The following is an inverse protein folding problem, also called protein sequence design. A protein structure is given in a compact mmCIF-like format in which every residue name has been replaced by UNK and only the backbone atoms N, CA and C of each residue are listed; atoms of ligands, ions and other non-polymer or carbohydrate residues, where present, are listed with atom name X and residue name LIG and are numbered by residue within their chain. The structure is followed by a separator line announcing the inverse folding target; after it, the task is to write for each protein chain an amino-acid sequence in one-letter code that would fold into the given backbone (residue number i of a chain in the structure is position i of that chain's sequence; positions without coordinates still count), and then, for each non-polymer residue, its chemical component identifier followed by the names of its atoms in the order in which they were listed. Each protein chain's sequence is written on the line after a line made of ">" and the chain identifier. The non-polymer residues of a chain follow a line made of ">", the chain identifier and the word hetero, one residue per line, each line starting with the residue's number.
data_IF_109101460562
#
_entry.id   IF_109101460562
#
_cell.length_a   1.000
_cell.length_b   1.000
_cell.length_c   1.000
_cell.angle_alpha   90.00
_cell.angle_beta   90.00
_cell.angle_gamma   90.00
#
_symmetry.space_group_name_H-M   'P 1'
#
loop_
_entity.id
_entity.type
_entity.pdbx_description
1 polymer ?
#
# COMPACT_ATOMS: atom_id res chain seq x y z
N UNK A 1 40.73 -27.85 -26.14
CA UNK A 1 41.93 -27.54 -25.42
C UNK A 1 41.66 -27.35 -23.61
N UNK A 2 41.49 -28.18 -22.83
CA UNK A 2 41.65 -29.05 -21.71
C UNK A 2 43.55 -29.12 -21.53
N UNK A 3 43.96 -29.67 -20.44
CA UNK A 3 44.00 -29.79 -19.52
C UNK A 3 44.24 -29.62 -17.78
N UNK A 4 44.10 -30.01 -16.61
CA UNK A 4 44.70 -30.64 -15.77
C UNK A 4 44.63 -30.56 -14.30
N UNK A 5 44.00 -31.15 -13.49
CA UNK A 5 44.08 -31.19 -12.31
C UNK A 5 45.72 -32.27 -12.51
N UNK A 6 46.12 -33.25 -11.14
CA UNK A 6 46.30 -32.45 -10.04
C UNK A 6 47.64 -33.24 -9.23
N UNK A 7 48.09 -33.26 -7.97
CA UNK A 7 47.56 -34.81 -7.51
C UNK A 7 47.67 -34.41 -5.60
N UNK A 8 47.00 -35.65 -5.12
CA UNK A 8 47.28 -36.31 -4.40
C UNK A 8 48.63 -36.57 -3.51
N UNK A 9 48.94 -36.79 -1.90
CA UNK A 9 49.60 -37.58 -1.11
C UNK A 9 49.01 -37.61 0.17
N UNK A 10 48.34 -38.05 0.88
CA UNK A 10 48.68 -39.79 1.59
C UNK A 10 49.87 -39.85 2.05
N UNK A 11 50.14 -40.37 3.35
CA UNK A 11 50.70 -41.04 4.10
C UNK A 11 50.29 -41.02 5.56
N UNK A 12 49.91 -41.75 7.25
CA UNK A 12 50.29 -43.10 6.95
C UNK A 12 50.00 -43.04 8.19
N UNK A 13 49.78 -44.42 8.86
CA UNK A 13 49.34 -45.05 9.92
C UNK A 13 50.23 -45.19 11.16
N UNK A 14 50.14 -45.46 12.40
CA UNK A 14 50.91 -46.35 13.07
C UNK A 14 50.07 -46.11 14.49
N UNK A 15 49.27 -47.36 14.52
CA UNK A 15 49.29 -48.41 15.97
C UNK A 15 50.68 -48.90 16.11
N UNK A 16 50.99 -49.35 17.68
CA UNK A 16 50.37 -49.88 18.48
C UNK A 16 50.47 -50.10 20.04
N UNK A 17 49.69 -50.39 21.25
CA UNK A 17 50.44 -50.89 21.95
C UNK A 17 49.89 -51.09 23.63
N UNK A 18 49.37 -52.42 23.52
CA UNK A 18 49.72 -53.18 24.58
C UNK A 18 49.05 -52.88 26.37
N UNK A 19 48.30 -53.12 26.63
CA UNK A 19 47.89 -54.49 27.69
C UNK A 19 48.88 -54.22 29.06
N UNK A 20 47.96 -53.67 29.97
CA UNK A 20 48.36 -55.04 30.94
C UNK A 20 46.93 -54.96 32.65
N UNK A 21 46.78 -56.05 32.48
CA UNK A 21 45.76 -56.47 33.47
C UNK A 21 45.70 -56.76 35.07
N UNK A 22 44.43 -56.46 35.55
CA UNK A 22 44.06 -56.99 36.50
C UNK A 22 45.07 -57.37 37.97
N UNK A 23 44.52 -57.11 39.16
CA UNK A 23 44.20 -58.07 39.72
C UNK A 23 42.43 -57.80 39.96
N UNK A 24 41.55 -59.28 40.29
CA UNK A 24 40.22 -59.63 40.86
C UNK A 24 40.65 -59.77 42.24
N UNK A 25 39.92 -59.01 43.22
CA UNK A 25 39.49 -59.32 45.09
C UNK A 25 37.72 -59.63 44.47
N UNK A 26 37.61 -60.59 45.20
CA UNK A 26 36.18 -61.22 45.29
C UNK A 26 35.29 -60.88 47.09
N UNK A 27 34.25 -61.11 46.52
CA UNK A 27 33.29 -59.95 47.15
C UNK A 27 32.67 -61.23 48.72
N UNK A 28 32.36 -60.07 49.19
CA UNK A 28 31.52 -59.88 50.84
C UNK A 28 31.40 -59.73 51.63
N UNK A 29 30.08 -58.23 51.41
CA UNK A 29 29.46 -57.93 52.72
C UNK A 29 28.34 -57.85 51.85
N UNK A 30 27.86 -58.47 52.81
CA UNK A 30 26.03 -57.98 52.44
C UNK A 30 25.18 -57.28 53.34
N UNK A 31 25.66 -55.56 52.75
CA UNK A 31 24.69 -54.66 53.70
C UNK A 31 23.54 -54.38 52.34
N UNK A 32 22.50 -54.51 53.16
CA UNK A 32 20.98 -54.79 52.45
C UNK A 32 21.02 -52.95 52.06
N UNK A 33 21.10 -52.46 51.59
CA UNK A 33 20.94 -51.25 50.63
C UNK A 33 20.40 -51.45 49.01
N UNK A 34 19.02 -51.23 48.87
CA UNK A 34 18.29 -51.31 47.87
C UNK A 34 18.78 -50.49 46.98
N UNK A 35 19.53 -51.14 45.85
CA UNK A 35 19.91 -50.31 44.61
C UNK A 35 19.59 -49.44 43.65
N UNK A 36 17.86 -49.56 44.01
CA UNK A 36 16.81 -48.29 43.67
C UNK A 36 16.74 -47.28 44.49
N UNK A 37 17.50 -47.27 45.60
CA UNK A 37 17.36 -46.52 46.83
C UNK A 37 18.31 -45.22 46.61
N UNK A 38 19.57 -45.52 45.84
CA UNK A 38 20.90 -45.06 45.66
C UNK A 38 20.37 -44.26 44.32
N UNK A 39 19.49 -44.60 43.11
CA UNK A 39 19.30 -43.62 42.42
C UNK A 39 18.63 -42.09 42.46
N UNK A 40 17.55 -42.52 43.96
CA UNK A 40 17.29 -41.29 43.83
C UNK A 40 17.92 -40.15 45.15
N UNK A 41 19.23 -40.84 45.76
CA UNK A 41 20.31 -39.87 46.02
C UNK A 41 21.06 -39.04 45.49
N UNK A 42 21.36 -39.19 44.29
CA UNK A 42 22.00 -38.67 42.98
C UNK A 42 21.27 -37.60 41.80
N UNK A 43 19.87 -38.06 41.76
CA UNK A 43 19.38 -37.50 40.66
C UNK A 43 19.34 -35.66 40.88
N UNK A 44 20.51 -35.02 40.86
CA UNK A 44 20.38 -33.66 40.64
C UNK A 44 19.91 -33.05 39.42
N UNK A 45 19.01 -33.82 38.81
CA UNK A 45 17.86 -32.99 37.43
C UNK A 45 16.85 -32.28 38.34
N UNK A 46 16.70 -30.68 37.71
CA UNK A 46 15.96 -30.46 38.65
C UNK A 46 14.38 -30.58 37.97
N UNK A 47 13.30 -31.05 39.04
CA UNK A 47 12.01 -31.49 39.09
C UNK A 47 11.75 -31.50 37.55
N UNK A 48 11.06 -31.97 36.49
CA UNK A 48 10.25 -31.76 35.57
C UNK A 48 9.39 -30.91 35.85
N UNK A 49 9.40 -29.80 34.98
CA UNK A 49 8.43 -29.42 35.16
C UNK A 49 6.73 -29.88 35.13
N UNK A 50 6.13 -29.21 36.31
CA UNK A 50 4.76 -29.77 36.51
C UNK A 50 3.70 -29.63 34.89
N UNK A 51 3.42 -31.38 34.08
CA UNK A 51 2.78 -31.26 33.00
C UNK A 51 1.87 -30.46 32.75
N UNK A 52 1.70 -29.44 31.79
CA UNK A 52 0.85 -28.42 31.60
C UNK A 52 -0.80 -28.73 32.09
N UNK A 53 -1.69 -28.11 32.76
CA UNK A 53 -2.71 -28.42 32.97
C UNK A 53 -3.82 -28.14 31.89
N UNK A 54 -4.76 -28.95 31.56
CA UNK A 54 -5.48 -29.58 30.29
C UNK A 54 -6.29 -27.56 30.34
N UNK A 55 -6.07 -27.39 29.05
CA UNK A 55 -6.56 -25.82 28.81
C UNK A 55 -8.38 -26.05 29.26
N UNK A 56 -8.95 -26.69 29.54
CA UNK A 56 -10.50 -26.60 30.13
C UNK A 56 -10.34 -26.25 31.62
N UNK A 57 -9.42 -26.98 32.23
CA UNK A 57 -8.95 -26.69 34.04
C UNK A 57 -8.01 -25.21 33.93
N UNK A 58 -7.90 -24.98 32.76
CA UNK A 58 -6.94 -23.08 32.91
C UNK A 58 -8.10 -22.57 32.81
N UNK A 59 -9.24 -22.67 31.56
CA UNK A 59 -9.98 -21.61 31.55
C UNK A 59 -10.91 -21.90 32.95
N UNK A 60 -11.71 -23.18 33.65
CA UNK A 60 -12.23 -23.03 34.26
C UNK A 60 -11.69 -21.83 35.91
N UNK A 61 -10.57 -22.29 35.92
CA UNK A 61 -9.34 -21.43 36.95
C UNK A 61 -9.77 -19.55 36.78
N UNK A 62 -9.73 -19.45 35.54
CA UNK A 62 -9.45 -17.81 35.25
C UNK A 62 -11.00 -17.55 35.76
N UNK A 63 -12.48 -18.33 35.10
CA UNK A 63 -13.22 -17.71 35.74
C UNK A 63 -13.97 -17.54 36.69
N UNK A 64 -13.55 -18.90 37.66
CA UNK A 64 -13.18 -18.53 39.02
C UNK A 64 -12.62 -17.48 39.51
N UNK A 65 -11.48 -17.32 39.85
CA UNK A 65 -10.46 -15.75 40.00
C UNK A 65 -11.32 -14.90 39.61
N UNK A 66 -12.40 -14.51 38.48
CA UNK A 66 -12.75 -13.24 37.96
C UNK A 66 -14.45 -13.46 38.74
N UNK A 67 -14.59 -14.10 39.15
CA UNK A 67 -15.94 -14.23 40.29
C UNK A 67 -15.72 -13.65 41.39
N UNK A 68 -14.50 -14.21 42.11
CA UNK A 68 -13.88 -13.83 43.37
C UNK A 68 -13.25 -12.68 43.41
N UNK A 69 -12.95 -11.80 42.34
CA UNK A 69 -12.41 -10.84 42.66
C UNK A 69 -13.39 -9.83 42.20
N UNK A 70 -14.45 -9.98 42.10
CA UNK A 70 -15.99 -9.31 42.21
C UNK A 70 -15.71 -8.48 40.59
N UNK A 71 -16.46 -8.98 39.63
CA UNK A 71 -16.61 -8.57 38.09
C UNK A 71 -17.16 -6.98 37.84
N UNK A 72 -16.87 -6.00 39.62
CA UNK A 72 -17.12 -4.81 39.32
C UNK A 72 -15.82 -4.39 39.26
N UNK A 73 -14.42 -4.22 38.76
CA UNK A 73 -13.50 -3.89 38.43
C UNK A 73 -13.05 -3.99 36.88
N UNK A 74 -12.75 -2.95 36.33
CA UNK A 74 -12.46 -3.28 34.95
C UNK A 74 -10.99 -3.48 34.84
N UNK A 75 -10.45 -3.01 35.69
CA UNK A 75 -8.92 -3.88 36.25
C UNK A 75 -8.70 -5.53 35.35
N UNK A 76 -9.65 -6.19 36.60
CA UNK A 76 -9.86 -7.44 36.54
C UNK A 76 -10.33 -8.31 35.22
N UNK A 77 -11.28 -7.34 34.76
CA UNK A 77 -12.03 -8.15 33.36
C UNK A 77 -10.94 -7.49 32.02
N UNK A 78 -10.29 -6.44 32.11
CA UNK A 78 -8.99 -6.84 31.41
C UNK A 78 -8.22 -7.75 31.70
N UNK A 79 -7.81 -7.88 33.07
CA UNK A 79 -7.00 -9.39 33.08
C UNK A 79 -7.33 -10.56 32.39
N UNK A 80 -8.72 -10.64 32.40
CA UNK A 80 -9.26 -11.89 32.53
C UNK A 80 -9.36 -11.60 30.67
N UNK A 81 -9.99 -11.03 30.02
CA UNK A 81 -9.47 -10.59 28.42
C UNK A 81 -8.15 -11.31 27.49
N UNK A 82 -7.35 -10.72 28.26
CA UNK A 82 -5.43 -11.36 28.18
C UNK A 82 -5.29 -12.52 28.42
N UNK A 83 -5.98 -13.05 29.73
CA UNK A 83 -5.63 -14.56 30.08
C UNK A 83 -6.86 -15.42 29.36
N UNK A 84 -7.56 -15.32 28.74
CA UNK A 84 -8.60 -15.79 27.81
C UNK A 84 -8.14 -15.90 26.63
N UNK A 85 -7.39 -15.00 25.62
CA UNK A 85 -7.00 -14.89 24.62
C UNK A 85 -5.58 -16.23 24.38
N UNK A 86 -5.29 -15.81 25.40
CA UNK A 86 -3.78 -16.68 25.77
C UNK A 86 -4.11 -17.66 25.31
N UNK A 87 -5.68 -18.54 25.84
CA UNK A 87 -6.15 -20.39 26.60
C UNK A 87 -6.63 -20.06 24.61
N UNK A 88 -6.78 -19.47 24.12
CA UNK A 88 -7.64 -19.86 22.50
C UNK A 88 -6.82 -20.84 21.96
N UNK A 89 -6.21 -20.54 21.41
CA UNK A 89 -4.84 -21.51 20.54
C UNK A 89 -5.03 -23.17 21.40
N UNK A 90 -5.00 -23.58 22.55
CA UNK A 90 -5.35 -24.36 23.36
C UNK A 90 -6.46 -25.03 23.53
N UNK A 91 -7.68 -24.47 23.40
CA UNK A 91 -8.96 -25.11 23.66
C UNK A 91 -9.26 -26.00 22.63
N UNK A 92 -9.76 -27.19 22.18
CA UNK A 92 -10.48 -27.89 21.53
C UNK A 92 -11.32 -27.04 20.09
N UNK A 93 -11.26 -27.29 18.99
CA UNK A 93 -11.94 -26.31 18.19
C UNK A 93 -13.38 -26.94 17.92
N UNK A 94 -14.01 -27.77 18.80
CA UNK A 94 -15.55 -27.81 19.09
C UNK A 94 -15.99 -26.88 20.18
N UNK A 95 -16.93 -26.12 19.44
CA UNK A 95 -17.42 -25.25 20.04
C UNK A 95 -18.94 -25.48 20.78
N UNK A 96 -18.91 -26.94 21.10
CA UNK A 96 -20.09 -27.98 21.62
C UNK A 96 -18.93 -28.06 22.97
N UNK A 97 -17.94 -28.18 22.96
CA UNK A 97 -17.56 -28.23 24.42
C UNK A 97 -18.04 -26.96 25.11
N UNK A 98 -17.98 -27.66 26.21
CA UNK A 98 -18.15 -26.52 27.42
C UNK A 98 -17.63 -25.59 27.91
N UNK A 99 -15.93 -26.11 27.78
CA UNK A 99 -14.87 -24.68 28.11
C UNK A 99 -14.82 -23.85 27.13
N UNK A 100 -14.81 -24.18 25.62
CA UNK A 100 -14.77 -23.31 24.53
C UNK A 100 -15.95 -22.24 24.56
N UNK A 101 -17.35 -23.08 24.52
CA UNK A 101 -18.36 -22.42 24.70
C UNK A 101 -18.47 -21.42 25.55
N UNK A 102 -18.27 -21.61 26.69
CA UNK A 102 -17.59 -20.22 27.72
C UNK A 102 -16.81 -19.55 27.58
N UNK A 103 -15.71 -19.86 27.15
CA UNK A 103 -14.71 -18.63 26.79
C UNK A 103 -15.43 -17.67 25.58
N UNK A 104 -16.20 -18.54 24.79
CA UNK A 104 -16.23 -17.42 23.57
C UNK A 104 -17.12 -16.71 24.35
N UNK A 105 -18.29 -17.11 24.98
CA UNK A 105 -19.28 -16.37 25.15
C UNK A 105 -18.91 -15.28 26.16
N UNK A 106 -17.92 -15.50 26.89
CA UNK A 106 -17.00 -14.33 28.01
C UNK A 106 -16.40 -13.75 26.86
N UNK A 107 -15.78 -13.96 26.44
CA UNK A 107 -15.34 -12.74 25.09
C UNK A 107 -16.21 -12.05 24.38
N UNK A 108 -17.10 -12.17 23.78
CA UNK A 108 -18.36 -11.49 23.08
C UNK A 108 -18.68 -10.60 24.60
N UNK A 109 -19.02 -11.14 25.84
CA UNK A 109 -19.48 -10.21 26.45
C UNK A 109 -18.52 -8.74 26.74
N UNK A 110 -17.08 -9.56 26.90
CA UNK A 110 -15.87 -8.24 27.53
C UNK A 110 -15.79 -7.67 25.64
N UNK A 111 -15.75 -7.78 24.69
CA UNK A 111 -16.15 -7.22 23.61
C UNK A 111 -17.22 -5.94 23.71
N UNK A 112 -18.17 -6.19 24.37
CA UNK A 112 -19.62 -5.29 24.91
C UNK A 112 -18.97 -4.27 26.07
N UNK A 113 -18.24 -4.52 26.73
CA UNK A 113 -17.68 -3.90 27.89
C UNK A 113 -17.33 -2.20 28.19
N UNK A 114 -18.72 -1.52 28.55
CA UNK A 114 -18.51 -0.12 28.87
C UNK A 114 -17.24 0.71 29.12
N UNK A 115 -16.22 -0.31 29.90
CA UNK A 115 -15.39 0.54 29.74
C UNK A 115 -14.00 0.04 28.99
N UNK A 116 -13.56 1.38 27.74
CA UNK A 116 -13.17 1.29 26.63
C UNK A 116 -11.45 0.20 27.12
N UNK A 117 -11.15 0.41 27.76
CA UNK A 117 -9.69 0.05 28.39
C UNK A 117 -9.94 -1.90 28.25
N UNK A 118 -11.18 -2.11 28.48
CA UNK A 118 -11.19 -3.89 28.67
C UNK A 118 -11.48 -3.88 27.28
N UNK A 119 -11.70 -3.34 26.32
CA UNK A 119 -12.23 -3.45 24.86
C UNK A 119 -10.83 -3.42 24.47
N UNK A 120 -9.92 -2.06 25.01
CA UNK A 120 -8.41 -2.61 24.35
C UNK A 120 -7.51 -3.49 25.39
N UNK A 121 -7.67 -3.79 25.99
CA UNK A 121 -6.89 -4.94 26.39
C UNK A 121 -7.25 -6.46 25.69
N UNK A 122 -8.59 -6.77 25.41
CA UNK A 122 -9.24 -7.46 24.49
C UNK A 122 -8.78 -7.22 23.21
N UNK A 123 -8.73 -6.73 22.66
CA UNK A 123 -8.42 -6.04 21.07
C UNK A 123 -7.10 -6.74 20.78
N UNK A 124 -5.64 -5.95 21.75
CA UNK A 124 -4.39 -6.00 22.22
C UNK A 124 -4.08 -7.19 22.28
N UNK A 125 -4.87 -8.13 23.11
CA UNK A 125 -4.73 -9.34 22.67
C UNK A 125 -5.25 -10.92 21.99
N UNK A 126 -5.83 -10.31 21.11
CA UNK A 126 -6.41 -10.97 20.22
C UNK A 126 -5.96 -10.44 18.91
N UNK A 127 -5.13 -9.40 18.53
CA UNK A 127 -4.93 -9.00 17.19
C UNK A 127 -3.91 -9.75 16.60
N UNK A 128 -3.04 -10.68 17.24
CA UNK A 128 -1.87 -11.91 16.68
C UNK A 128 -2.46 -12.91 16.92
N UNK A 129 -3.48 -13.26 17.35
CA UNK A 129 -3.92 -14.96 17.88
C UNK A 129 -4.97 -14.87 16.49
N UNK A 130 -4.46 -16.34 15.64
CA UNK A 130 -4.59 -16.89 14.54
C UNK A 130 -6.01 -17.81 14.58
N UNK A 131 -6.48 -18.00 15.80
CA UNK A 131 -7.96 -18.41 15.94
C UNK A 131 -8.73 -17.85 16.86
N UNK A 132 -8.52 -15.86 16.75
CA UNK A 132 -9.60 -15.56 16.99
C UNK A 132 -10.94 -15.21 16.71
N UNK A 133 -12.28 -15.75 17.74
CA UNK A 133 -13.27 -15.53 17.34
C UNK A 133 -13.95 -14.87 16.12
N UNK A 134 -14.40 -15.22 15.13
CA UNK A 134 -14.39 -14.34 13.94
C UNK A 134 -15.94 -13.14 14.57
N UNK A 135 -16.30 -13.63 15.24
CA UNK A 135 -17.97 -12.70 16.28
C UNK A 135 -17.23 -11.49 16.90
N UNK A 136 -16.07 -12.24 17.61
CA UNK A 136 -15.63 -11.06 18.57
C UNK A 136 -14.40 -9.92 17.71
N UNK A 137 -13.98 -10.62 16.81
CA UNK A 137 -13.48 -9.57 15.59
C UNK A 137 -13.81 -8.78 15.09
N UNK A 138 -14.49 -8.82 14.67
CA UNK A 138 -15.64 -7.90 13.42
C UNK A 138 -16.05 -6.85 14.69
N UNK A 139 -16.47 -7.36 16.01
CA UNK A 139 -17.14 -6.77 16.69
C UNK A 139 -16.14 -5.63 17.32
N UNK A 140 -15.15 -6.10 17.57
CA UNK A 140 -14.08 -4.99 18.21
C UNK A 140 -13.90 -4.06 16.79
N UNK A 141 -13.48 -4.43 15.76
CA UNK A 141 -13.10 -3.69 14.24
C UNK A 141 -13.89 -2.64 13.71
N UNK A 142 -15.31 -2.70 14.32
CA UNK A 142 -16.25 -1.66 13.99
C UNK A 142 -16.57 -0.71 15.60
N UNK A 143 -15.57 -0.82 16.39
CA UNK A 143 -15.56 0.13 17.75
C UNK A 143 -15.53 1.24 17.82
N UNK A 144 -16.24 2.23 18.30
CA UNK A 144 -15.52 3.59 18.05
C UNK A 144 -14.62 3.91 18.62
N UNK A 145 -13.53 3.32 19.52
CA UNK A 145 -12.71 3.47 20.07
C UNK A 145 -11.55 3.48 19.20
N UNK A 146 -10.49 4.05 18.84
CA UNK A 146 -9.44 4.17 17.86
C UNK A 146 -8.43 3.01 18.44
N UNK A 147 -8.23 3.19 19.70
CA UNK A 147 -7.43 2.01 20.82
C UNK A 147 -7.81 0.72 20.50
N UNK A 148 -9.02 0.67 20.42
CA UNK A 148 -10.22 -0.84 20.30
C UNK A 148 -10.04 -1.02 19.04
N UNK A 149 -10.24 -0.55 17.79
CA UNK A 149 -10.35 -1.44 16.12
C UNK A 149 -8.92 -0.84 16.04
N UNK A 150 -8.27 -0.15 15.71
CA UNK A 150 -7.36 -0.27 14.99
C UNK A 150 -6.34 -1.60 14.65
N UNK A 151 -5.88 -1.74 16.35
CA UNK A 151 -5.05 -3.64 16.09
C UNK A 151 -5.89 -4.54 15.60
N UNK A 152 -7.19 -4.28 15.59
CA UNK A 152 -8.46 -5.86 14.95
C UNK A 152 -7.84 -5.06 13.51
N UNK A 153 -8.39 -4.24 13.12
CA UNK A 153 -8.47 -3.72 11.64
C UNK A 153 -7.00 -3.85 11.15
N UNK A 154 -5.82 -4.05 11.63
CA UNK A 154 -4.45 -3.66 10.78
C UNK A 154 -3.99 -5.03 11.08
N UNK A 155 -4.05 -6.37 12.39
CA UNK A 155 -3.11 -7.18 12.34
C UNK A 155 -4.70 -8.44 12.54
N UNK A 156 -5.53 -8.48 12.53
CA UNK A 156 -6.36 -9.47 12.74
C UNK A 156 -6.65 -10.14 11.74
N UNK A 157 -5.75 -11.55 11.69
CA UNK A 157 -6.00 -12.62 10.52
C UNK A 157 -7.50 -13.31 10.39
N UNK A 158 -8.74 -12.89 10.83
CA UNK A 158 -9.43 -13.67 11.34
C UNK A 158 -10.74 -12.90 10.90
N UNK A 159 -10.56 -11.69 10.34
CA UNK A 159 -11.07 -10.56 9.56
C UNK A 159 -11.22 -11.25 8.00
N UNK A 160 -12.08 -11.39 7.07
CA UNK A 160 -12.37 -11.85 5.78
C UNK A 160 -12.05 -10.21 5.08
N UNK A 161 -11.76 -10.43 3.45
CA UNK A 161 -12.19 -9.02 2.63
C UNK A 161 -13.64 -8.81 2.88
N UNK A 162 -14.18 -10.07 3.12
CA UNK A 162 -15.71 -9.05 3.13
C UNK A 162 -16.46 -8.37 4.25
N UNK A 163 -15.73 -8.90 5.33
CA UNK A 163 -15.77 -8.08 6.73
C UNK A 163 -15.27 -7.14 6.50
N UNK A 164 -13.98 -6.69 6.27
CA UNK A 164 -13.21 -5.24 5.82
C UNK A 164 -14.24 -4.58 4.98
N UNK A 165 -14.42 -5.26 3.87
CA UNK A 165 -15.16 -4.03 2.56
C UNK A 165 -16.67 -3.68 3.39
N UNK A 166 -16.86 -4.28 3.80
CA UNK A 166 -18.44 -4.18 4.78
C UNK A 166 -18.04 -2.88 5.99
N UNK A 167 -16.82 -2.89 5.87
CA UNK A 167 -16.80 -1.70 6.92
C UNK A 167 -15.88 -0.56 6.15
N UNK A 168 -15.41 -0.73 5.54
CA UNK A 168 -15.46 0.19 4.39
C UNK A 168 -16.39 0.67 3.60
N UNK A 169 -17.42 -0.09 2.86
CA UNK A 169 -18.50 0.62 2.42
C UNK A 169 -19.10 1.80 3.75
N UNK A 170 -18.92 1.35 4.80
CA UNK A 170 -19.89 1.87 6.07
C UNK A 170 -19.12 3.33 6.54
N UNK A 171 -18.27 4.00 5.47
CA UNK A 171 -17.63 5.25 5.44
C UNK A 171 -16.83 5.16 6.87
N UNK A 172 -15.91 4.60 7.47
CA UNK A 172 -15.51 5.15 8.83
C UNK A 172 -14.41 5.93 8.66
N UNK A 173 -13.84 6.36 9.62
CA UNK A 173 -13.40 7.41 10.00
C UNK A 173 -11.61 6.99 9.39
N UNK A 174 -11.00 7.54 8.66
CA UNK A 174 -9.71 8.16 8.04
C UNK A 174 -8.77 6.87 8.35
N UNK A 175 -8.50 7.23 9.81
CA UNK A 175 -7.27 6.60 10.50
C UNK A 175 -7.71 4.91 10.79
N UNK A 176 -8.90 4.35 10.12
CA UNK A 176 -9.43 2.73 10.20
C UNK A 176 -8.88 2.74 8.97
N UNK A 177 -9.79 3.38 7.83
CA UNK A 177 -8.87 3.32 6.44
C UNK A 177 -7.56 2.64 6.39
N UNK A 178 -7.10 3.91 6.46
CA UNK A 178 -5.27 3.85 6.88
C UNK A 178 -4.57 2.39 7.49
N UNK A 179 -5.75 1.97 8.81
CA UNK A 179 -4.89 0.94 9.87
C UNK A 179 -5.37 -0.51 8.69
N UNK A 180 -6.32 -0.60 7.99
CA UNK A 180 -6.79 -1.65 6.66
C UNK A 180 -5.40 -1.79 5.38
N UNK A 181 -5.52 -0.34 5.08
CA UNK A 181 -4.48 -0.39 4.07
C UNK A 181 -2.60 -0.81 4.34
N UNK A 182 -2.94 -0.68 6.20
CA UNK A 182 -1.37 -0.96 6.54
C UNK A 182 -1.19 -2.80 6.92
N UNK A 183 -2.22 -3.30 6.34
CA UNK A 183 -2.18 -4.69 6.77
C UNK A 183 -1.03 -5.60 5.74
N UNK A 184 -0.59 -6.66 6.22
CA UNK A 184 0.53 -7.03 5.74
C UNK A 184 0.33 -7.84 4.40
N UNK A 185 -1.07 -7.89 3.73
CA UNK A 185 -1.41 -7.98 2.44
C UNK A 185 -2.99 -7.46 2.41
N UNK A 186 -2.87 -6.72 1.42
CA UNK A 186 -4.25 -6.18 0.90
C UNK A 186 -4.59 -6.59 -0.56
N UNK A 187 -5.86 -6.81 -0.54
CA UNK A 187 -6.38 -7.67 -2.20
C UNK A 187 -6.64 -6.53 -2.71
N UNK A 188 -6.59 -7.28 -3.93
CA UNK A 188 -7.08 -6.12 -5.35
C UNK A 188 -8.44 -5.59 -5.08
N UNK A 189 -9.91 -6.00 -4.62
CA UNK A 189 -10.63 -5.77 -4.15
C UNK A 189 -10.74 -4.22 -2.71
N UNK A 190 -10.18 -4.87 -1.70
CA UNK A 190 -9.65 -4.10 -0.48
C UNK A 190 -8.73 -2.84 -1.44
N UNK A 191 -7.81 -3.26 -1.84
CA UNK A 191 -7.19 -1.67 -2.44
C UNK A 191 -7.60 -1.14 -3.68
N UNK A 192 -8.95 -1.18 -4.57
CA UNK A 192 -10.10 -0.24 -5.43
C UNK A 192 -10.84 0.51 -4.30
N UNK A 193 -11.08 -0.72 -3.32
CA UNK A 193 -12.41 0.13 -2.22
C UNK A 193 -11.35 1.11 -1.23
N UNK A 194 -10.65 0.95 -0.99
CA UNK A 194 -9.92 2.20 -0.21
C UNK A 194 -9.36 3.71 -1.05
N UNK A 195 -9.51 3.39 -2.42
CA UNK A 195 -8.47 4.43 -3.53
C UNK A 195 -10.25 5.12 -3.83
N UNK A 196 -11.17 4.56 -4.17
CA UNK A 196 -12.11 4.77 -4.35
C UNK A 196 -13.39 5.87 -3.23
N UNK A 197 -12.90 5.47 -1.68
CA UNK A 197 -13.17 6.50 -0.86
C UNK A 197 -12.58 8.08 -1.02
N UNK A 198 -11.68 8.10 -2.03
CA UNK A 198 -11.03 9.48 -2.26
C UNK A 198 -10.20 10.03 -0.71
N UNK A 199 -9.71 9.09 0.09
CA UNK A 199 -8.57 9.70 1.42
C UNK A 199 -7.14 9.67 0.75
N UNK A 200 -7.13 10.94 1.52
CA UNK A 200 -5.90 10.78 0.62
C UNK A 200 -4.96 9.76 1.79
N UNK A 201 -4.53 10.10 2.72
CA UNK A 201 -3.77 9.61 4.06
C UNK A 201 -4.13 7.91 3.88
N UNK A 202 -5.23 7.29 3.89
CA UNK A 202 -5.35 5.80 3.85
C UNK A 202 -4.27 5.52 2.17
N UNK A 203 -5.15 6.22 1.08
CA UNK A 203 -4.29 6.10 0.00
C UNK A 203 -2.85 5.97 -0.01
N UNK A 204 -2.38 6.76 0.46
CA UNK A 204 -0.67 7.34 0.79
C UNK A 204 -0.27 6.13 1.58
N UNK A 205 -1.01 5.93 2.68
CA UNK A 205 -0.45 4.73 3.29
C UNK A 205 -0.52 2.92 2.43
N UNK A 206 -1.35 3.06 1.74
CA UNK A 206 -1.70 1.87 1.27
C UNK A 206 -0.46 1.97 -0.43
N UNK A 207 -0.38 3.10 -0.96
CA UNK A 207 1.23 2.94 -1.52
C UNK A 207 2.15 2.39 -0.58
N UNK A 208 2.66 2.95 0.28
CA UNK A 208 4.06 2.53 0.69
C UNK A 208 3.90 0.62 1.47
N UNK A 209 2.80 0.09 1.19
CA UNK A 209 2.41 -1.18 1.65
C UNK A 209 2.69 -2.07 0.39
N UNK A 210 3.79 -2.48 0.07
CA UNK A 210 4.59 -3.33 -0.82
C UNK A 210 3.62 -4.98 -0.89
N UNK A 211 2.70 -4.99 0.31
CA UNK A 211 1.71 -6.09 0.49
C UNK A 211 0.14 -5.80 -0.10
N UNK A 212 0.40 -4.59 -0.98
CA UNK A 212 -1.18 -4.64 -1.23
C UNK A 212 -0.68 -4.61 -2.93
N UNK A 213 -2.18 -5.27 -3.48
CA UNK A 213 -1.82 -5.44 -4.71
C UNK A 213 -3.09 -4.25 -5.39
N UNK A 214 -2.37 -3.64 -5.94
CA UNK A 214 -3.39 -2.85 -6.68
C UNK A 214 -3.54 -2.81 -8.28
N UNK A 215 -4.66 -2.93 -8.72
CA UNK A 215 -4.61 -2.99 -10.33
C UNK A 215 -4.12 -1.58 -11.19
N UNK A 216 -3.51 -2.34 -12.22
CA UNK A 216 -3.14 -1.10 -13.13
C UNK A 216 -3.67 0.02 -13.54
N UNK A 217 -5.37 -0.47 -13.55
CA UNK A 217 -5.95 0.62 -13.48
C UNK A 217 -6.27 1.45 -12.91
N UNK A 218 -6.36 1.35 -11.34
CA UNK A 218 -6.26 1.92 -10.20
C UNK A 218 -5.03 2.82 -10.42
N UNK A 219 -3.42 1.94 -10.23
CA UNK A 219 -2.03 2.52 -10.48
C UNK A 219 -2.27 3.66 -11.61
N UNK A 220 -2.81 3.48 -12.56
CA UNK A 220 -3.11 4.36 -13.66
C UNK A 220 -3.56 5.80 -13.01
N UNK A 221 -5.42 6.12 -12.59
CA UNK A 221 -5.64 6.75 -11.76
C UNK A 221 -4.83 7.08 -10.96
N UNK A 222 -4.26 6.56 -10.15
CA UNK A 222 -3.41 6.75 -8.92
C UNK A 222 -2.11 8.01 -9.30
N UNK A 223 -1.20 7.35 -10.53
CA UNK A 223 -0.40 8.23 -11.26
C UNK A 223 -0.98 9.83 -11.98
N UNK A 224 -2.22 9.69 -12.39
CA UNK A 224 -2.88 10.65 -12.80
C UNK A 224 -2.73 12.31 -11.60
N UNK A 225 -3.79 11.28 -10.62
CA UNK A 225 -3.97 11.94 -9.47
C UNK A 225 -2.54 12.57 -8.77
N UNK A 226 -1.33 11.86 -8.59
CA UNK A 226 -0.24 12.18 -8.02
C UNK A 226 0.23 13.61 -8.44
N UNK A 227 0.10 14.32 -9.31
CA UNK A 227 -0.08 15.68 -9.73
C UNK A 227 -0.33 17.04 -8.43
N UNK A 228 -1.33 16.62 -8.04
CA UNK A 228 -1.65 17.18 -6.48
C UNK A 228 -1.42 16.91 -5.03
N UNK A 229 -0.87 15.50 -5.36
CA UNK A 229 -0.48 14.70 -3.99
C UNK A 229 1.44 14.31 -4.35
N UNK A 230 1.97 15.38 -3.70
CA UNK A 230 4.14 15.24 -4.13
C UNK A 230 4.39 13.98 -3.69
N UNK A 231 3.92 13.88 -2.12
CA UNK A 231 4.04 12.13 -1.64
C UNK A 231 4.00 11.39 -1.92
N UNK A 232 2.56 11.05 -3.24
CA UNK A 232 2.18 9.85 -3.60
C UNK A 232 2.81 9.65 -5.04
N UNK A 233 3.88 10.51 -5.39
CA UNK A 233 4.71 10.50 -6.49
C UNK A 233 5.96 9.46 -6.42
N UNK A 234 6.38 9.74 -5.03
CA UNK A 234 7.90 9.17 -4.63
C UNK A 234 7.18 7.50 -4.10
N UNK A 235 6.11 7.43 -3.59
CA UNK A 235 5.64 5.98 -3.24
C UNK A 235 5.56 5.34 -4.48
N UNK A 236 4.78 5.85 -5.44
CA UNK A 236 4.60 5.33 -6.99
C UNK A 236 5.73 5.07 -7.42
N UNK A 237 6.78 5.63 -7.68
CA UNK A 237 8.21 5.82 -8.15
C UNK A 237 8.65 4.28 -7.41
N UNK A 238 8.76 4.16 -5.91
CA UNK A 238 9.13 2.98 -5.50
C UNK A 238 8.47 1.71 -5.45
N UNK A 239 7.33 1.61 -6.04
CA UNK A 239 6.59 0.32 -6.01
C UNK A 239 7.56 -0.43 -7.22
N UNK A 240 7.27 -1.90 -6.69
CA UNK A 240 8.09 -2.86 -7.59
C UNK A 240 7.04 -2.78 -8.77
N UNK A 241 5.55 -2.87 -8.25
CA UNK A 241 5.07 -3.05 -9.81
C UNK A 241 4.32 -1.80 -10.42
N UNK A 242 4.94 -0.69 -10.75
CA UNK A 242 5.03 0.21 -11.38
C UNK A 242 5.11 -0.61 -12.71
N UNK A 243 4.73 -0.32 -13.66
CA UNK A 243 4.50 -0.90 -15.39
C UNK A 243 5.49 0.56 -15.74
N UNK A 244 6.42 -0.31 -16.99
CA UNK A 244 7.11 0.49 -17.45
C UNK A 244 6.59 2.22 -18.75
N UNK A 245 5.14 1.58 -18.92
CA UNK A 245 4.04 2.89 -19.47
C UNK A 245 4.01 4.22 -18.34
N UNK A 246 3.83 3.18 -16.98
CA UNK A 246 3.47 4.61 -15.95
C UNK A 246 4.45 5.19 -15.33
N UNK A 247 5.53 4.08 -15.35
CA UNK A 247 6.92 4.95 -14.79
C UNK A 247 7.27 6.31 -15.52
N UNK A 248 7.22 6.28 -17.18
CA UNK A 248 7.24 7.21 -18.04
C UNK A 248 6.04 8.37 -17.72
N UNK A 249 4.89 8.03 -18.06
CA UNK A 249 3.94 8.79 -17.27
C UNK A 249 4.18 9.28 -16.17
N UNK A 250 4.62 9.21 -15.20
CA UNK A 250 5.05 9.68 -14.11
C UNK A 250 6.05 10.98 -13.59
N UNK A 251 7.50 9.97 -14.91
CA UNK A 251 8.24 10.99 -15.20
C UNK A 251 7.85 12.36 -15.96
N UNK A 252 6.55 12.28 -16.39
CA UNK A 252 6.36 13.80 -17.23
C UNK A 252 5.96 15.09 -15.97
N UNK A 253 5.85 14.61 -14.59
CA UNK A 253 5.63 15.62 -14.24
C UNK A 253 6.08 15.33 -12.84
N UNK A 254 6.64 14.38 -12.56
CA UNK A 254 7.54 14.63 -10.93
C UNK A 254 8.77 15.57 -10.75
N UNK A 255 9.23 15.94 -9.51
CA UNK A 255 10.96 16.54 -9.66
C UNK A 255 11.82 15.89 -9.73
N UNK A 256 12.48 16.41 -9.60
CA UNK A 256 14.13 15.66 -9.70
C UNK A 256 14.19 14.44 -8.68
N UNK A 257 13.88 14.70 -8.03
CA UNK A 257 14.21 13.66 -6.35
C UNK A 257 13.19 12.72 -6.58
N UNK A 258 11.92 12.54 -7.16
CA UNK A 258 11.55 11.39 -7.79
C UNK A 258 11.75 10.84 -8.99
N UNK A 259 12.52 11.33 -9.91
CA UNK A 259 12.88 11.46 -11.32
C UNK A 259 13.93 10.39 -10.84
N UNK A 260 14.97 11.04 -10.02
CA UNK A 260 16.18 9.84 -9.24
C UNK A 260 15.44 8.76 -8.99
N UNK A 261 14.67 8.54 -8.13
CA UNK A 261 14.36 7.51 -7.89
C UNK A 261 13.94 6.24 -9.24
N UNK A 262 13.23 7.08 -10.14
CA UNK A 262 12.86 6.13 -11.32
C UNK A 262 13.71 5.78 -12.42
N UNK A 263 14.86 7.07 -12.16
CA UNK A 263 16.08 6.41 -13.06
C UNK A 263 17.09 5.58 -11.91
N UNK A 264 17.11 4.80 -11.12
CA UNK A 264 17.54 3.82 -10.36
C UNK A 264 17.12 2.68 -10.05
N UNK A 265 15.91 2.85 -10.64
CA UNK A 265 15.05 1.32 -10.86
C UNK A 265 16.00 0.44 -11.57
N UNK A 266 15.99 -0.68 -11.23
CA UNK A 266 16.62 -1.85 -12.27
C UNK A 266 15.86 -2.68 -12.87
N UNK A 267 14.80 -2.65 -12.82
CA UNK A 267 13.81 -3.18 -13.70
C UNK A 267 12.59 -2.30 -14.59
N UNK A 268 13.58 -0.93 -14.75
CA UNK A 268 13.00 -1.01 -16.20
C UNK A 268 14.52 -1.04 -17.42
N UNK A 269 13.06 -1.47 -19.05
CA UNK A 269 14.20 -1.54 -19.31
C UNK A 269 15.64 -0.44 -20.31
N UNK A 270 16.37 -0.57 -21.29
CA UNK A 270 17.21 0.74 -21.41
C UNK A 270 16.66 1.74 -22.19
N UNK A 271 15.54 1.39 -22.76
CA UNK A 271 15.01 2.29 -23.78
C UNK A 271 14.02 3.66 -22.54
N UNK A 272 13.25 2.33 -21.62
CA UNK A 272 11.96 3.16 -20.77
C UNK A 272 13.25 4.20 -20.17
N UNK A 273 14.31 3.37 -19.81
CA UNK A 273 15.06 4.20 -18.47
C UNK A 273 15.52 5.26 -19.48
N UNK A 274 16.11 5.74 -20.55
CA UNK A 274 16.60 6.29 -21.20
C UNK A 274 15.62 7.63 -21.66
N UNK A 275 14.06 7.31 -22.00
CA UNK A 275 13.18 8.31 -21.68
C UNK A 275 12.80 8.92 -20.69
N UNK A 276 12.35 8.13 -19.54
CA UNK A 276 12.71 8.46 -18.32
C UNK A 276 13.72 10.10 -18.28
N UNK A 277 14.98 9.73 -18.13
CA UNK A 277 15.72 10.41 -18.34
C UNK A 277 15.86 11.73 -19.34
N UNK A 278 15.40 11.19 -20.15
CA UNK A 278 14.98 12.38 -21.47
C UNK A 278 13.80 13.55 -21.15
N UNK A 279 12.53 13.19 -20.55
CA UNK A 279 11.98 13.66 -20.04
C UNK A 279 11.96 14.67 -18.92
N UNK A 280 13.04 13.81 -17.82
CA UNK A 280 13.52 14.52 -16.87
C UNK A 280 14.46 16.10 -16.82
N UNK A 281 15.55 15.22 -17.64
CA UNK A 281 16.16 16.38 -18.18
C UNK A 281 15.52 17.65 -19.06
N UNK A 282 14.70 17.76 -19.72
CA UNK A 282 14.02 18.55 -20.70
C UNK A 282 12.81 19.37 -19.16
N UNK A 283 12.69 18.77 -18.33
CA UNK A 283 11.65 19.05 -17.71
C UNK A 283 12.31 20.22 -16.61
N UNK A 284 13.83 19.61 -16.21
CA UNK A 284 15.03 20.72 -15.82
C UNK A 284 15.31 21.99 -16.65
N UNK A 285 15.55 21.80 -18.34
CA UNK A 285 15.60 22.76 -18.86
C UNK A 285 14.83 23.88 -18.93
N UNK A 286 13.60 23.42 -18.77
CA UNK A 286 12.07 24.19 -18.94
C UNK A 286 12.33 24.89 -17.34
N UNK A 287 12.55 24.22 -16.45
CA UNK A 287 12.54 25.48 -15.15
C UNK A 287 13.85 26.20 -15.04
N UNK A 288 14.73 25.78 -15.38
CA UNK A 288 16.25 26.63 -15.60
C UNK A 288 16.29 28.27 -17.00
N UNK A 289 15.37 27.26 -17.76
CA UNK A 289 15.18 28.17 -18.52
C UNK A 289 14.26 29.27 -18.04
N UNK A 290 13.59 29.50 -16.99
CA UNK A 290 12.37 30.12 -16.09
C UNK A 290 13.18 31.10 -15.87
N UNK A 291 13.18 32.36 -16.35
CA UNK A 291 12.97 33.66 -15.87
C UNK A 291 12.52 33.92 -15.08
N UNK A 292 11.99 34.22 -13.51
CA UNK A 292 11.17 34.28 -12.25
C UNK A 292 10.78 35.80 -12.68
N UNK A 293 11.03 36.81 -13.39
CA UNK A 293 10.77 37.83 -13.69
C UNK A 293 9.66 38.10 -15.06
N UNK A 294 9.76 36.79 -15.64
CA UNK A 294 9.08 36.55 -16.47
C UNK A 294 7.31 36.38 -16.91
N UNK A 295 6.62 37.22 -17.33
CA UNK A 295 4.94 36.16 -16.79
C UNK A 295 4.98 35.24 -18.18
N UNK A 296 4.01 33.98 -17.83
CA UNK A 296 3.77 33.38 -18.39
C UNK A 296 3.56 33.65 -20.04
N UNK A 297 2.65 34.75 -19.92
CA UNK A 297 2.57 34.53 -21.19
C UNK A 297 3.59 35.81 -22.34
N UNK A 298 4.09 36.38 -21.31
CA UNK A 298 5.24 37.02 -22.52
C UNK A 298 6.69 35.98 -22.61
N UNK A 299 6.74 34.23 -21.56
CA UNK A 299 7.33 33.17 -22.15
C UNK A 299 7.00 32.42 -24.00
N UNK A 300 5.71 32.70 -23.33
CA UNK A 300 5.16 31.88 -24.81
C UNK A 300 5.01 32.94 -25.85
N UNK A 301 5.42 33.90 -25.97
CA UNK A 301 5.54 34.88 -27.05
C UNK A 301 7.12 34.64 -27.07
N UNK A 302 8.05 34.53 -26.22
CA UNK A 302 9.54 34.36 -26.72
C UNK A 302 9.95 33.13 -27.40
N UNK A 303 9.44 31.82 -26.89
CA UNK A 303 8.88 30.92 -27.52
C UNK A 303 8.32 30.82 -28.70
N UNK A 304 7.76 31.78 -28.98
CA UNK A 304 6.59 31.76 -30.38
C UNK A 304 7.73 32.12 -31.36
N UNK A 305 7.93 33.38 -31.14
CA UNK A 305 8.71 34.42 -31.93
C UNK A 305 9.97 33.06 -32.34
N UNK A 306 11.03 32.57 -31.17
CA UNK A 306 11.41 31.75 -31.55
C UNK A 306 12.03 30.42 -32.39
N UNK A 307 10.48 29.80 -32.93
CA UNK A 307 9.60 29.12 -33.64
C UNK A 307 9.62 27.88 -32.35
N UNK A 308 10.01 27.84 -31.34
CA UNK A 308 9.97 26.61 -30.13
C UNK A 308 8.51 26.72 -29.39
N UNK A 309 7.61 27.33 -29.88
CA UNK A 309 6.36 27.24 -29.01
C UNK A 309 5.80 25.91 -29.91
N UNK A 310 5.75 24.38 -30.02
CA UNK A 310 5.69 23.61 -30.54
C UNK A 310 4.60 22.68 -29.23
N UNK A 311 4.21 21.34 -29.50
CA UNK A 311 3.57 20.72 -29.37
C UNK A 311 4.15 20.07 -28.25
N UNK A 312 5.41 19.94 -28.15
CA UNK A 312 6.33 19.46 -27.37
C UNK A 312 6.60 20.44 -26.18
N UNK A 313 6.80 21.69 -26.48
CA UNK A 313 6.43 22.74 -25.03
C UNK A 313 5.27 23.09 -24.56
N UNK A 314 3.94 22.67 -25.54
CA UNK A 314 2.74 22.58 -24.69
C UNK A 314 2.29 21.75 -23.66
N UNK A 315 2.90 20.79 -24.44
CA UNK A 315 2.53 19.49 -23.80
C UNK A 315 3.44 18.78 -22.50
N UNK A 316 4.56 19.67 -22.45
CA UNK A 316 5.53 19.90 -21.27
C UNK A 316 4.68 20.50 -20.59
N UNK A 317 4.09 22.16 -20.56
CA UNK A 317 3.56 22.94 -19.60
C UNK A 317 2.18 22.29 -19.07
N UNK A 318 1.66 20.92 -20.46
CA UNK A 318 0.06 20.69 -19.73
C UNK A 318 0.37 19.69 -18.59
N UNK A 319 1.60 19.12 -18.51
CA UNK A 319 2.29 18.07 -17.69
C UNK A 319 2.50 18.56 -16.60
N UNK A 320 2.93 19.77 -16.51
CA UNK A 320 3.39 20.60 -15.10
C UNK A 320 2.11 21.70 -14.84
N UNK A 321 0.98 21.71 -15.35
CA UNK A 321 0.07 22.39 -14.53
C UNK A 321 0.27 23.82 -15.06
N UNK A 322 1.02 24.36 -15.80
CA UNK A 322 0.99 25.36 -16.33
C UNK A 322 0.27 26.45 -16.87
N UNK A 323 -1.16 26.22 -16.33
CA UNK A 323 -2.45 26.74 -17.09
C UNK A 323 -2.50 28.31 -17.75
N UNK A 324 -1.69 29.09 -17.54
CA UNK A 324 -1.75 30.68 -17.50
C UNK A 324 -0.59 30.65 -18.65
N UNK A 325 0.63 29.51 -19.18
CA UNK A 325 1.38 29.29 -20.31
C UNK A 325 0.66 28.93 -21.42
N UNK A 326 -0.29 27.74 -21.29
CA UNK A 326 -0.64 26.84 -21.75
C UNK A 326 -2.22 27.78 -22.62
N UNK A 327 -2.83 28.84 -22.21
CA UNK A 327 -3.97 29.63 -22.16
C UNK A 327 -3.26 30.68 -23.30
N UNK A 328 -2.20 30.94 -23.13
CA UNK A 328 -0.98 32.26 -23.74
C UNK A 328 -1.05 31.36 -25.02
N UNK A 329 -0.36 30.32 -25.15
CA UNK A 329 -0.10 29.66 -25.85
C UNK A 329 -1.03 29.21 -27.11
N UNK A 330 -2.54 28.42 -26.82
CA UNK A 330 -3.37 28.42 -27.37
C UNK A 330 -3.55 29.93 -28.35
N UNK A 331 -3.70 30.46 -27.71
CA UNK A 331 -3.89 31.95 -28.02
C UNK A 331 -3.59 32.62 -29.14
N UNK A 332 -2.09 32.73 -28.49
CA UNK A 332 -1.19 32.83 -29.84
C UNK A 332 -1.20 32.15 -31.00
N UNK A 333 -0.93 30.80 -30.72
CA UNK A 333 -1.03 30.41 -32.05
C UNK A 333 -2.41 29.90 -32.92
N UNK A 334 -3.80 30.18 -32.26
CA UNK A 334 -4.56 30.22 -32.84
C UNK A 334 -5.19 31.37 -33.54
N UNK A 335 -4.26 32.52 -33.20
CA UNK A 335 -4.49 34.17 -33.26
C UNK A 335 -5.91 34.26 -32.79
N UNK A 336 -6.08 34.11 -31.85
CA UNK A 336 -7.45 34.06 -30.46
C UNK A 336 -7.23 35.23 -29.24
N UNK A 337 -8.17 35.86 -29.46
CA UNK A 337 -7.88 36.44 -28.13
C UNK A 337 -8.24 35.76 -26.72
N UNK A 338 -7.16 35.78 -25.67
CA UNK A 338 -7.11 35.14 -24.84
C UNK A 338 -7.79 34.73 -23.93
N UNK A 339 -9.35 35.49 -23.65
CA UNK A 339 -10.73 35.49 -23.06
C UNK A 339 -11.22 34.90 -23.98
N UNK A 340 -11.16 34.31 -25.25
CA UNK A 340 -11.82 33.01 -26.21
C UNK A 340 -11.43 32.37 -25.53
N UNK A 341 -9.95 31.79 -25.39
CA UNK A 341 -9.16 30.34 -25.13
C UNK A 341 -9.67 30.30 -23.54
N UNK A 342 -10.34 31.42 -22.79
CA UNK A 342 -10.66 30.86 -21.61
C UNK A 342 -12.27 30.58 -21.67
N UNK A 343 -13.09 31.26 -21.99
CA UNK A 343 -14.39 30.95 -22.30
C UNK A 343 -14.21 28.87 -23.14
N UNK A 344 -13.89 29.16 -23.84
CA UNK A 344 -13.64 27.82 -24.55
C UNK A 344 -13.51 26.45 -23.68
N UNK A 345 -12.37 26.66 -22.75
CA UNK A 345 -11.74 26.04 -21.51
C UNK A 345 -12.79 25.74 -21.07
N UNK A 346 -13.21 26.82 -19.98
CA UNK A 346 -14.43 26.86 -18.65
C UNK A 346 -15.28 26.16 -19.54
N UNK A 347 -16.17 26.11 -20.58
CA UNK A 347 -17.14 25.47 -21.45
C UNK A 347 -17.19 24.20 -21.11
N UNK A 348 -16.03 23.50 -21.20
CA UNK A 348 -16.19 21.83 -21.05
C UNK A 348 -16.50 21.22 -22.66
N UNK A 349 -16.60 21.88 -23.50
CA UNK A 349 -17.46 21.45 -24.86
C UNK A 349 -16.13 20.59 -25.53
N UNK A 350 -15.70 19.38 -26.03
CA UNK A 350 -15.03 18.57 -26.00
C UNK A 350 -14.65 19.27 -27.78
N UNK A 351 -15.81 19.43 -28.44
CA UNK A 351 -16.10 19.99 -29.76
C UNK A 351 -15.30 21.15 -29.94
N UNK A 352 -15.57 21.86 -29.55
CA UNK A 352 -14.85 23.75 -29.11
C UNK A 352 -13.18 23.71 -28.31
N UNK A 353 -13.06 22.82 -27.83
CA UNK A 353 -11.77 23.43 -27.08
C UNK A 353 -10.95 21.59 -28.58
N UNK A 354 -11.50 21.08 -29.16
CA UNK A 354 -10.62 20.24 -30.23
C UNK A 354 -10.40 21.10 -31.42
N UNK A 355 -11.20 21.94 -31.84
CA UNK A 355 -11.22 23.07 -32.73
C UNK A 355 -10.40 24.20 -32.56
N UNK A 356 -10.55 24.44 -31.75
CA UNK A 356 -9.12 25.20 -31.12
C UNK A 356 -7.70 25.09 -31.37
N UNK A 357 -7.69 23.84 -31.01
CA UNK A 357 -6.25 23.03 -30.70
C UNK A 357 -6.05 22.74 -32.56
N UNK A 358 -6.66 22.45 -32.96
CA UNK A 358 -6.63 22.41 -34.33
C UNK A 358 -6.35 23.51 -35.44
N UNK A 359 -6.98 24.68 -34.70
CA UNK A 359 -6.40 26.06 -35.13
C UNK A 359 -5.28 26.63 -34.92
N UNK A 360 -4.80 26.12 -34.13
CA UNK A 360 -3.29 26.31 -33.24
C UNK A 360 -2.27 25.47 -33.99
N UNK A 361 -2.90 24.32 -35.13
CA UNK A 361 -1.87 23.75 -36.03
C UNK A 361 -1.43 22.82 -34.63
N UNK A 362 -2.10 22.33 -33.88
CA UNK A 362 -1.07 20.92 -33.03
C UNK A 362 -2.20 20.22 -34.05
N UNK A 363 -1.64 18.85 -33.24
CA UNK A 363 -1.93 16.95 -33.09
C UNK A 363 -3.21 17.08 -32.40
N UNK A 364 -4.29 15.78 -33.23
CA UNK A 364 -5.39 15.36 -32.23
C UNK A 364 -4.87 14.85 -31.26
N UNK A 365 -3.89 14.20 -30.96
CA UNK A 365 -3.15 13.89 -29.47
C UNK A 365 -2.83 14.83 -28.80
N UNK A 366 -2.17 16.08 -28.43
CA UNK A 366 -2.44 17.25 -28.21
C UNK A 366 -3.81 17.68 -27.77
N UNK A 367 -4.78 18.01 -28.62
CA UNK A 367 -6.07 17.86 -28.38
C UNK A 367 -6.69 17.21 -27.04
N UNK A 368 -6.79 15.93 -27.58
CA UNK A 368 -7.52 15.09 -26.43
C UNK A 368 -6.26 15.58 -24.95
N UNK A 369 -5.12 15.72 -24.86
CA UNK A 369 -4.13 15.87 -23.75
C UNK A 369 -5.11 17.21 -23.16
N UNK A 370 -4.83 18.19 -24.13
CA UNK A 370 -5.96 19.81 -23.61
C UNK A 370 -7.27 19.36 -22.79
N UNK A 371 -8.69 18.75 -23.49
CA UNK A 371 -9.48 18.46 -23.15
C UNK A 371 -9.16 18.07 -21.75
N UNK A 372 -8.54 17.11 -21.49
CA UNK A 372 -8.35 16.32 -20.15
C UNK A 372 -7.71 17.67 -19.07
N UNK A 373 -6.60 17.80 -19.57
CA UNK A 373 -6.03 18.50 -18.58
C UNK A 373 -6.08 20.08 -18.19
N UNK A 374 -6.50 20.60 -19.49
CA UNK A 374 -6.70 22.11 -19.55
C UNK A 374 -8.23 22.47 -19.18
N UNK A 375 -8.55 21.96 -20.06
CA UNK A 375 -10.41 22.07 -19.70
C UNK A 375 -11.04 21.20 -19.31
N UNK A 376 -10.67 20.15 -18.13
CA UNK A 376 -11.09 18.92 -17.43
C UNK A 376 -12.52 18.34 -17.63
N UNK A 377 -12.26 17.69 -18.85
CA UNK A 377 -13.05 17.16 -19.39
C UNK A 377 -12.84 15.63 -19.17
N UNK A 378 -14.03 14.99 -18.82
CA UNK A 378 -13.91 13.31 -17.89
C UNK A 378 -13.66 12.91 -18.64
N UNK A 379 -12.97 12.00 -18.95
CA UNK A 379 -12.09 10.43 -19.91
C UNK A 379 -13.65 9.95 -20.79
N UNK A 380 -14.89 9.83 -20.38
CA UNK A 380 -15.83 9.44 -20.97
C UNK A 380 -16.68 10.16 -22.42
N UNK A 381 -16.06 11.89 -22.30
CA UNK A 381 -16.50 12.63 -22.73
C UNK A 381 -15.94 13.46 -23.26
N UNK A 382 -14.50 12.88 -23.30
CA UNK A 382 -13.35 13.40 -24.54
C UNK A 382 -13.62 12.42 -25.74
N UNK A 383 -13.15 13.67 -26.87
CA UNK A 383 -13.28 13.23 -28.32
C UNK A 383 -11.87 12.97 -29.04
N UNK A 384 -12.11 12.10 -28.88
CA UNK A 384 -11.15 10.81 -29.29
C UNK A 384 -10.51 11.12 -31.17
N UNK A 385 -9.02 10.58 -31.45
CA UNK A 385 -8.62 10.78 -32.60
C UNK A 385 -9.51 9.47 -33.49
N UNK A 386 -10.00 9.69 -34.53
CA UNK A 386 -10.51 9.18 -35.23
C UNK A 386 -9.30 8.28 -36.59
N UNK A 387 -9.48 6.95 -36.71
CA UNK A 387 -8.11 6.45 -37.25
C UNK A 387 -6.87 6.97 -36.21
N UNK A 388 -6.70 6.86 -35.20
CA UNK A 388 -5.80 6.91 -34.49
C UNK A 388 -4.92 8.20 -33.94
N UNK A 389 -5.30 8.85 -34.95
CA UNK A 389 -4.68 10.02 -35.68
C UNK A 389 -4.95 11.40 -35.84
N UNK A 390 -6.39 11.92 -37.01
CA UNK A 390 -7.16 12.46 -37.59
C UNK A 390 -7.71 12.66 -36.53
N UNK A 391 -8.38 14.05 -36.74
CA UNK A 391 -9.42 15.04 -36.56
C UNK A 391 -10.95 14.49 -36.84
N UNK A 392 -11.30 14.25 -35.68
CA UNK A 392 -12.94 13.37 -35.85
C UNK A 392 -13.64 14.36 -36.52
N UNK A 393 -13.45 15.85 -36.34
CA UNK A 393 -14.66 16.44 -37.37
C UNK A 393 -13.89 17.25 -38.66
N UNK A 394 -15.19 17.53 -39.50
CA UNK A 394 -15.03 17.90 -40.47
C UNK A 394 -14.22 19.74 -40.23
N UNK A 395 -13.19 19.99 -41.43
CA UNK A 395 -12.75 21.46 -41.06
C UNK A 395 -13.93 22.53 -40.98
N UNK A 396 -14.74 22.29 -41.44
CA UNK A 396 -15.81 22.93 -41.55
C UNK A 396 -17.11 22.97 -40.12
N UNK A 397 -16.89 22.29 -39.42
CA UNK A 397 -17.38 21.87 -38.06
C UNK A 397 -17.00 22.68 -37.46
N UNK A 398 -15.72 22.31 -37.77
CA UNK A 398 -14.60 23.13 -36.54
C UNK A 398 -14.47 24.60 -36.31
N UNK A 399 -14.28 25.22 -37.63
CA UNK A 399 -14.73 26.22 -37.68
C UNK A 399 -16.19 27.32 -37.40
N UNK A 400 -17.39 26.15 -37.18
CA UNK A 400 -18.46 26.47 -36.88
C UNK A 400 -18.19 27.12 -35.43
N UNK A 401 -17.76 25.54 -34.71
CA UNK A 401 -18.01 25.44 -33.49
C UNK A 401 -16.67 26.52 -32.68
N UNK A 402 -15.80 27.27 -33.30
CA UNK A 402 -15.30 28.47 -32.91
C UNK A 402 -15.72 29.59 -33.19
N UNK A 403 -17.02 29.23 -34.42
CA UNK A 403 -17.66 30.75 -34.94
C UNK A 403 -18.45 31.28 -33.46
N UNK A 404 -19.20 29.92 -32.69
CA UNK A 404 -19.79 30.40 -31.56
C UNK A 404 -19.44 30.96 -30.49
N UNK A 405 -18.21 31.10 -30.58
CA UNK A 405 -17.51 32.13 -29.38
C UNK A 405 -16.76 33.49 -30.00
N UNK A 406 -16.68 33.78 -31.04
CA UNK A 406 -16.79 34.93 -31.58
C UNK A 406 -15.34 34.80 -32.53
N UNK A 407 -14.95 33.38 -32.53
CA UNK A 407 -13.65 33.17 -33.53
C UNK A 407 -14.20 33.49 -35.17
N UNK A 408 -13.87 34.36 -35.77
CA UNK A 408 -14.27 34.95 -37.26
C UNK A 408 -12.78 33.85 -38.37
N UNK A 409 -13.13 33.13 -38.90
CA UNK A 409 -12.44 32.80 -40.22
C UNK A 409 -11.31 32.89 -40.75
#
# INVERSE_FOLDING_TARGET
>A
MQPRQPPYADHGDDRPGAARSAPRADPSADDGVDPDLLGYLFDDSPPAPPAPEPARRRVGTALVESRRAGMGDAGVRAHLARKLCRLLPDLPPDRQDKATATALRTLERLARDHAAHVRTALAGALKDVACAPPAVARMLARDVERSVAEPILHCCATLTDDDLLEIIASHPAGWALAAIARRPAVSAPLSCAIVDTGDAEATSVLLDNDGAVIPEDRLEDLVERSGGHPDWQAKLAGRPALSQRLALRLAEFVDDSVADLLRRRTDLDAVTAAEVAAVTRRRVAWVEGRDPAESPGRRAVRLHRQGALDETALGDALSWEETDFVRAALALRAAVHPGIVDDILRSGDARAVTALVWRAGYSMRCAMRVQIRAAGIPPRAVLNARQGTDYPLPAADMTRHLALYGVRS
#
